data_IF_806262941998
#
_entry.id   IF_806262941998
#
_cell.length_a   1.000
_cell.length_b   1.000
_cell.length_c   1.000
_cell.angle_alpha   90.00
_cell.angle_beta   90.00
_cell.angle_gamma   90.00
#
_symmetry.space_group_name_H-M   'P 1'
#
loop_
_entity.id
_entity.type
_entity.pdbx_description
1 polymer ?
#
# COMPACT_ATOMS: atom_id res chain seq x y z
N UNK A 1 26.53 6.80 -32.41
CA UNK A 1 25.73 8.12 -32.17
C UNK A 1 24.19 7.53 -32.27
N UNK A 2 23.57 6.67 -30.99
CA UNK A 2 22.40 6.02 -31.73
C UNK A 2 21.77 5.00 -30.23
N UNK A 3 22.28 6.26 -28.97
CA UNK A 3 21.94 5.17 -27.64
C UNK A 3 21.36 6.41 -26.82
N UNK A 4 21.40 7.30 -26.81
CA UNK A 4 21.43 8.28 -25.78
C UNK A 4 19.23 8.58 -25.90
N UNK A 5 19.18 8.19 -26.85
CA UNK A 5 16.98 7.99 -27.22
C UNK A 5 16.90 6.89 -26.59
N UNK A 6 16.97 5.90 -25.99
CA UNK A 6 16.72 4.42 -25.73
C UNK A 6 16.31 5.27 -24.20
N UNK A 7 16.80 6.18 -23.46
CA UNK A 7 16.55 6.81 -22.56
C UNK A 7 15.43 7.86 -22.27
N UNK A 8 15.40 8.58 -23.65
CA UNK A 8 14.28 9.43 -23.95
C UNK A 8 12.70 9.16 -24.00
N UNK A 9 13.15 7.47 -24.86
CA UNK A 9 11.76 6.72 -25.45
C UNK A 9 11.29 5.78 -24.44
N UNK A 10 11.84 5.52 -23.36
CA UNK A 10 11.69 4.67 -22.14
C UNK A 10 11.04 5.61 -20.91
N UNK A 11 10.51 6.97 -21.04
CA UNK A 11 9.90 7.66 -19.90
C UNK A 11 8.77 7.37 -20.18
N UNK A 12 7.98 6.65 -20.47
CA UNK A 12 6.68 6.11 -20.70
C UNK A 12 6.50 4.39 -21.14
N UNK A 13 5.99 4.54 -20.14
CA UNK A 13 5.50 2.71 -20.01
C UNK A 13 4.20 2.93 -20.23
N UNK A 14 3.74 1.47 -21.06
CA UNK A 14 2.07 0.81 -21.38
C UNK A 14 2.28 -0.69 -20.66
N UNK A 15 1.57 -0.91 -20.02
CA UNK A 15 1.26 -1.87 -19.33
C UNK A 15 -0.32 -2.14 -18.83
N UNK A 16 -1.04 -3.67 -19.44
CA UNK A 16 -1.96 -3.75 -19.10
C UNK A 16 -3.07 -3.99 -17.27
N UNK A 17 -3.67 -3.58 -17.23
CA UNK A 17 -4.43 -3.84 -15.44
C UNK A 17 -4.42 -5.32 -15.62
N UNK A 18 -4.13 -5.95 -14.01
CA UNK A 18 -4.58 -7.31 -14.46
C UNK A 18 -5.64 -7.77 -13.70
N UNK A 19 -6.33 -6.85 -13.12
CA UNK A 19 -7.85 -6.35 -12.31
C UNK A 19 -8.54 -6.26 -14.01
N UNK A 20 -8.40 -4.97 -14.62
CA UNK A 20 -9.88 -4.95 -15.74
C UNK A 20 -9.68 -4.93 -17.11
N UNK A 21 -8.04 -5.58 -17.00
CA UNK A 21 -7.44 -5.47 -18.64
C UNK A 21 -7.59 -4.23 -19.58
N UNK A 22 -7.80 -2.89 -18.77
CA UNK A 22 -7.49 -1.76 -19.34
C UNK A 22 -6.18 -1.40 -19.75
N UNK A 23 -5.62 -0.84 -20.68
CA UNK A 23 -4.54 0.59 -20.46
C UNK A 23 -4.48 0.89 -19.60
N UNK A 24 -2.87 0.44 -19.23
CA UNK A 24 -2.55 1.33 -18.23
C UNK A 24 -1.35 2.32 -18.43
N UNK A 25 -1.46 3.81 -18.74
CA UNK A 25 -0.17 4.75 -19.08
C UNK A 25 0.77 5.07 -18.20
N UNK A 26 2.35 4.72 -17.55
CA UNK A 26 2.73 5.43 -16.76
C UNK A 26 3.53 6.88 -17.07
N UNK A 27 3.08 7.86 -16.20
CA UNK A 27 3.85 9.05 -16.77
C UNK A 27 5.20 8.92 -16.14
N UNK A 28 6.40 9.61 -16.63
CA UNK A 28 7.57 9.73 -16.20
C UNK A 28 8.98 8.92 -16.05
N UNK A 29 9.45 8.44 -15.05
CA UNK A 29 10.58 7.49 -15.03
C UNK A 29 9.70 6.13 -14.08
N UNK A 30 9.37 5.31 -14.29
CA UNK A 30 8.72 4.25 -13.55
C UNK A 30 9.70 3.49 -12.71
N UNK A 31 9.34 3.15 -11.49
CA UNK A 31 10.53 2.37 -10.94
C UNK A 31 10.11 0.65 -10.36
N UNK A 32 10.48 -0.04 -10.04
CA UNK A 32 9.97 -0.97 -9.61
C UNK A 32 9.74 -0.90 -7.68
N UNK A 33 8.39 -1.49 -7.45
CA UNK A 33 7.66 -1.22 -6.09
C UNK A 33 7.28 0.11 -6.48
N UNK A 34 7.08 0.75 -7.30
CA UNK A 34 5.80 2.17 -7.62
C UNK A 34 4.63 1.03 -7.73
N UNK A 35 3.96 2.17 -5.98
CA UNK A 35 2.39 1.92 -6.15
C UNK A 35 1.30 2.80 -7.19
N UNK A 36 0.56 2.65 -8.12
CA UNK A 36 -0.11 3.39 -8.83
C UNK A 36 -1.21 3.17 -8.86
N UNK A 37 -2.58 3.95 -9.15
CA UNK A 37 -3.64 3.56 -8.91
C UNK A 37 -4.22 3.33 -10.59
N UNK A 38 -5.37 2.32 -11.18
CA UNK A 38 -5.90 2.34 -12.45
C UNK A 38 -6.76 3.42 -12.56
N UNK A 39 -7.05 4.39 -13.54
CA UNK A 39 -7.66 4.85 -13.24
C UNK A 39 -8.84 4.55 -14.27
N UNK A 40 -9.55 2.76 -14.56
CA UNK A 40 -10.73 3.13 -14.61
C UNK A 40 -11.31 2.05 -13.81
N UNK A 41 -10.85 1.50 -13.11
CA UNK A 41 -10.89 0.02 -12.34
C UNK A 41 -10.95 0.80 -10.29
N UNK A 42 -9.82 1.51 -10.52
CA UNK A 42 -9.69 2.35 -9.23
C UNK A 42 -8.52 0.99 -8.53
N UNK A 43 -8.09 0.08 -8.80
CA UNK A 43 -7.02 -0.54 -8.31
C UNK A 43 -6.08 -0.28 -8.16
N UNK A 44 -5.29 -0.55 -6.91
CA UNK A 44 -3.79 -0.67 -6.59
C UNK A 44 -3.13 -1.34 -7.17
N UNK A 45 -2.44 -0.87 -8.16
CA UNK A 45 -1.41 -1.87 -9.11
C UNK A 45 -0.06 -1.49 -8.65
N UNK A 46 0.93 -2.36 -8.19
CA UNK A 46 2.79 -2.33 -8.16
C UNK A 46 3.25 -2.23 -9.35
N UNK A 47 4.22 -2.06 -9.57
CA UNK A 47 5.19 -2.39 -10.81
C UNK A 47 6.49 -3.31 -10.33
N UNK A 48 5.97 -4.47 -10.95
CA UNK A 48 7.24 -5.76 -10.53
C UNK A 48 8.01 -5.75 -11.53
N UNK A 49 7.90 -5.18 -12.65
CA UNK A 49 8.90 -5.13 -13.88
C UNK A 49 9.13 -3.61 -14.47
N UNK A 50 10.66 -3.23 -15.33
CA UNK A 50 10.22 -2.51 -16.03
C UNK A 50 10.79 -2.76 -17.40
N UNK A 51 11.02 -3.97 -17.87
CA UNK A 51 11.35 -4.33 -19.18
C UNK A 51 11.16 -5.59 -19.35
N UNK A 52 10.11 -6.34 -19.89
CA UNK A 52 8.54 -5.05 -20.32
C UNK A 52 7.70 -5.14 -18.68
N UNK A 53 7.62 -3.84 -19.00
CA UNK A 53 6.64 -3.38 -18.08
C UNK A 53 5.82 -4.22 -17.35
N UNK A 54 5.30 -4.78 -16.15
CA UNK A 54 4.57 -5.55 -15.77
C UNK A 54 3.92 -4.84 -14.38
N UNK A 55 2.85 -5.49 -14.34
CA UNK A 55 2.36 -4.81 -13.20
C UNK A 55 1.34 -5.72 -12.53
N UNK A 56 1.70 -5.87 -10.92
CA UNK A 56 0.45 -6.71 -10.03
C UNK A 56 -0.45 -6.48 -9.36
N UNK A 57 -1.29 -6.97 -8.37
CA UNK A 57 -2.15 -6.18 -7.61
C UNK A 57 -0.97 -5.68 -6.29
N UNK A 58 -1.52 -4.29 -5.82
CA UNK A 58 -0.49 -4.19 -4.57
C UNK A 58 -1.11 -4.79 -3.47
N UNK A 59 -0.29 -5.51 -3.03
CA UNK A 59 -1.11 -6.65 -1.55
C UNK A 59 -0.47 -5.02 -0.22
N UNK A 60 -1.71 -4.77 0.11
CA UNK A 60 -1.60 -4.32 1.74
C UNK A 60 -0.41 -5.69 2.77
N UNK A 61 0.26 -4.55 2.57
CA UNK A 61 0.75 -5.43 3.74
C UNK A 61 0.01 -5.59 4.91
N UNK A 62 -0.16 -6.96 5.53
CA UNK A 62 -0.87 -7.26 6.27
C UNK A 62 -0.54 -6.67 7.64
N UNK A 63 -1.19 -5.34 8.16
CA UNK A 63 -0.83 -4.88 9.32
C UNK A 63 -1.89 -6.13 10.14
N UNK A 64 -0.69 -6.14 11.54
CA UNK A 64 -0.70 -8.14 12.26
C UNK A 64 -2.52 -7.75 12.33
N UNK A 65 -3.01 -8.70 12.13
CA UNK A 65 -4.21 -9.00 13.04
C UNK A 65 -4.42 -8.58 14.46
N UNK A 66 -3.68 -8.00 15.29
CA UNK A 66 -3.59 -8.16 16.56
C UNK A 66 -4.48 -7.23 17.26
N UNK A 67 -5.57 -7.07 16.63
CA UNK A 67 -6.62 -6.43 17.42
C UNK A 67 -7.65 -6.99 18.54
N UNK A 68 -6.88 -8.26 18.87
CA UNK A 68 -7.98 -8.75 20.10
C UNK A 68 -6.93 -9.18 21.30
N UNK A 69 -6.66 -8.44 21.82
CA UNK A 69 -6.39 -8.88 23.33
C UNK A 69 -7.14 -7.10 24.24
N UNK A 70 -8.25 -7.35 24.28
CA UNK A 70 -9.10 -6.82 25.34
C UNK A 70 -8.60 -8.07 26.35
N UNK A 71 -7.47 -7.20 27.71
CA UNK A 71 -7.00 -7.31 28.36
C UNK A 71 -8.25 -6.11 29.35
N UNK A 72 -8.97 -6.90 30.23
CA UNK A 72 -9.87 -6.07 31.14
C UNK A 72 -8.59 -5.60 32.40
N UNK A 73 -9.27 -4.49 32.75
CA UNK A 73 -8.96 -3.25 33.95
C UNK A 73 -9.06 -3.81 35.40
N UNK A 74 -8.36 -4.61 36.27
CA UNK A 74 -9.25 -4.21 37.35
C UNK A 74 -9.18 -3.53 38.37
N UNK A 75 -10.41 -2.34 38.29
CA UNK A 75 -10.20 -1.90 39.23
C UNK A 75 -10.80 -2.43 40.76
N UNK A 76 -9.49 -2.62 41.75
CA UNK A 76 -9.06 -2.94 42.63
C UNK A 76 -9.28 -1.36 43.85
N UNK A 77 -10.13 -0.99 44.13
CA UNK A 77 -11.20 0.17 45.00
C UNK A 77 -10.41 -0.55 46.65
N UNK A 78 -9.92 0.29 47.17
CA UNK A 78 -9.67 0.44 48.51
C UNK A 78 -8.88 0.89 49.57
N UNK A 79 -9.30 1.81 50.64
CA UNK A 79 -8.83 2.59 51.79
C UNK A 79 -9.23 4.03 51.16
N UNK A 80 -10.56 4.34 50.73
CA UNK A 80 -11.13 5.91 51.83
C UNK A 80 -11.39 5.86 52.82
N UNK A 81 -10.37 6.29 53.82
CA UNK A 81 -10.65 6.37 55.24
C UNK A 81 -12.56 7.10 55.67
N UNK A 82 -12.89 6.28 56.59
CA UNK A 82 -14.14 7.19 57.26
C UNK A 82 -13.95 6.49 58.66
N UNK A 83 -12.84 7.48 59.89
CA UNK A 83 -13.82 8.63 60.14
C UNK A 83 -15.48 8.67 60.69
N UNK A 84 -15.94 7.82 61.74
CA UNK A 84 -16.54 8.31 62.44
C UNK A 84 -16.80 8.08 63.69
N UNK A 85 -16.80 8.98 64.27
CA UNK A 85 -16.75 9.63 65.97
C UNK A 85 -18.04 8.83 66.47
N UNK A 86 -18.03 7.90 67.39
CA UNK A 86 -18.62 7.95 68.66
C UNK A 86 -18.50 7.75 69.76
#
# INVERSE_FOLDING_TARGET
>A
MLLKDAWLMAQHGFADCPDCGADVRLRGKPYVGQIIQCTNCRAALEIEQLNPISLAMAYEEEEDSFSARSGRRPKKKSRRTEFIDN
#
